data_IF_816810283877
#
_entry.id   IF_816810283877
#
_cell.length_a   1.000
_cell.length_b   1.000
_cell.length_c   1.000
_cell.angle_alpha   90.00
_cell.angle_beta   90.00
_cell.angle_gamma   90.00
#
_symmetry.space_group_name_H-M   'P 1'
#
loop_
_entity.id
_entity.type
_entity.pdbx_description
1 polymer ?
#
# COMPACT_ATOMS: atom_id res chain seq x y z
N UNK A 1 17.77 32.42 3.21
CA UNK A 1 17.32 31.72 4.02
C UNK A 1 18.10 31.39 5.24
N UNK A 2 18.03 31.39 6.09
CA UNK A 2 19.56 30.52 7.48
C UNK A 2 19.31 29.47 7.76
N UNK A 3 18.22 29.03 7.50
CA UNK A 3 17.49 27.59 7.13
C UNK A 3 18.50 26.54 5.92
N UNK A 4 18.68 26.96 4.98
CA UNK A 4 19.58 26.64 3.88
C UNK A 4 20.62 27.11 3.37
N UNK A 5 20.93 28.00 4.34
CA UNK A 5 22.68 28.95 3.98
C UNK A 5 23.28 28.11 5.11
N UNK A 6 23.03 28.19 6.52
CA UNK A 6 23.82 27.85 7.67
C UNK A 6 24.06 26.04 7.93
N UNK A 7 25.30 25.68 8.39
CA UNK A 7 25.09 24.12 9.13
C UNK A 7 24.47 23.71 9.77
N UNK A 8 24.16 24.85 10.25
CA UNK A 8 23.31 24.75 11.86
C UNK A 8 21.37 24.19 11.41
N UNK A 9 21.39 25.38 10.71
CA UNK A 9 20.18 25.07 9.89
C UNK A 9 19.60 23.90 9.28
N UNK A 10 20.65 23.24 8.39
CA UNK A 10 20.66 22.20 7.66
C UNK A 10 20.34 21.03 8.51
N UNK A 11 20.96 20.98 9.36
CA UNK A 11 21.22 19.93 10.58
C UNK A 11 19.84 19.67 11.37
N UNK A 12 19.11 20.81 11.86
CA UNK A 12 17.95 21.28 11.96
C UNK A 12 16.75 20.51 11.57
N UNK A 13 16.35 21.24 9.91
CA UNK A 13 15.66 20.65 9.25
C UNK A 13 15.84 18.81 8.77
N UNK A 14 17.30 18.09 8.89
CA UNK A 14 17.76 16.82 8.38
C UNK A 14 17.26 16.42 10.00
N UNK A 15 16.71 16.97 11.32
CA UNK A 15 16.15 16.44 12.10
C UNK A 15 14.69 16.42 12.25
N UNK A 16 14.18 17.57 12.27
CA UNK A 16 12.67 17.89 12.18
C UNK A 16 12.13 16.50 11.29
N UNK A 17 12.45 16.62 9.84
CA UNK A 17 12.34 15.76 9.12
C UNK A 17 12.17 14.05 9.67
N UNK A 18 13.45 13.63 9.67
CA UNK A 18 14.01 12.81 10.93
C UNK A 18 12.85 12.29 11.91
N UNK A 19 12.83 12.79 12.22
CA UNK A 19 11.20 12.28 13.60
C UNK A 19 10.23 12.83 13.12
N UNK A 20 9.86 13.60 12.42
CA UNK A 20 8.16 12.89 11.75
C UNK A 20 8.36 11.81 10.66
N UNK A 21 9.54 10.99 10.37
CA UNK A 21 9.47 10.08 9.90
C UNK A 21 10.27 8.69 10.56
N UNK A 22 10.27 9.01 11.85
CA UNK A 22 10.40 7.98 12.77
C UNK A 22 9.05 7.57 13.49
N UNK A 23 8.04 8.35 13.94
CA UNK A 23 7.02 9.07 13.98
C UNK A 23 5.63 7.81 12.90
N UNK A 24 6.44 8.50 11.97
CA UNK A 24 5.65 7.45 10.51
C UNK A 24 5.75 6.27 10.48
N UNK A 25 6.63 5.78 10.44
CA UNK A 25 6.89 4.13 10.48
C UNK A 25 6.66 4.16 11.63
N UNK A 26 7.08 4.60 12.73
CA UNK A 26 6.19 3.48 14.21
C UNK A 26 4.61 3.56 14.13
N UNK A 27 3.81 4.38 13.35
CA UNK A 27 2.97 4.53 13.38
C UNK A 27 2.32 2.99 12.02
N UNK A 28 2.95 3.25 11.09
CA UNK A 28 3.14 2.37 9.76
C UNK A 28 3.29 0.80 10.44
N UNK A 29 4.53 0.94 11.09
CA UNK A 29 4.60 -0.70 11.93
C UNK A 29 3.51 -1.12 12.48
N UNK A 30 2.80 -0.03 13.62
CA UNK A 30 1.46 -0.62 14.97
C UNK A 30 0.35 -1.41 13.75
N UNK A 31 -0.24 -0.11 12.63
CA UNK A 31 -1.21 -0.39 11.89
C UNK A 31 -0.70 -1.86 10.96
N UNK A 32 0.45 -2.34 10.95
CA UNK A 32 0.63 -3.39 10.06
C UNK A 32 0.73 -4.64 11.18
N UNK A 33 0.70 -3.88 12.01
CA UNK A 33 0.67 -5.54 12.98
C UNK A 33 -0.96 -5.87 13.34
N UNK A 34 -1.49 -4.61 12.70
CA UNK A 34 -3.28 -5.48 13.41
C UNK A 34 -3.42 -6.61 12.50
N UNK A 35 -2.75 -6.63 11.19
CA UNK A 35 -3.49 -7.15 10.11
C UNK A 35 -2.56 -8.82 10.39
N UNK A 36 -1.43 -9.05 11.23
CA UNK A 36 -1.12 -10.20 11.86
C UNK A 36 -2.24 -11.00 12.61
N UNK A 37 -2.75 -9.86 13.89
CA UNK A 37 -3.64 -10.56 14.69
C UNK A 37 -5.17 -10.26 14.73
N UNK A 38 -5.82 -9.25 13.47
CA UNK A 38 -7.34 -9.12 12.99
C UNK A 38 -6.92 -8.87 11.84
N UNK A 39 -6.70 -9.55 10.91
CA UNK A 39 -6.83 -8.87 9.17
C UNK A 39 -8.35 -8.63 8.94
N UNK A 40 -9.53 -9.05 9.71
CA UNK A 40 -10.50 -7.95 9.13
C UNK A 40 -10.64 -6.44 9.56
N UNK A 41 -9.84 -6.29 10.85
CA UNK A 41 -9.85 -4.74 11.65
C UNK A 41 -8.55 -4.25 10.51
N UNK A 42 -7.90 -4.75 9.96
CA UNK A 42 -6.94 -4.16 9.22
C UNK A 42 -7.35 -3.54 8.05
N UNK A 43 -8.46 -4.27 7.32
CA UNK A 43 -8.97 -3.48 6.31
C UNK A 43 -9.99 -2.68 6.51
N UNK A 44 -10.55 -2.48 7.82
CA UNK A 44 -11.80 -1.51 8.44
C UNK A 44 -10.48 -0.25 8.64
N UNK A 45 -9.51 -0.41 9.12
CA UNK A 45 -7.84 0.87 9.20
C UNK A 45 -8.03 1.03 7.26
N UNK A 46 -7.60 0.08 6.39
CA UNK A 46 -7.58 0.60 5.14
C UNK A 46 -8.66 1.64 4.66
N UNK A 47 -9.98 1.34 5.05
CA UNK A 47 -11.02 2.09 4.48
C UNK A 47 -10.76 3.35 5.16
N UNK A 48 -10.77 3.24 6.46
CA UNK A 48 -10.21 5.03 7.05
C UNK A 48 -9.34 5.45 6.55
N UNK A 49 -7.96 4.60 6.08
CA UNK A 49 -7.33 5.51 5.69
C UNK A 49 -6.83 5.71 4.35
N UNK A 50 -8.07 5.58 3.37
CA UNK A 50 -8.12 5.19 2.10
C UNK A 50 -8.34 6.85 1.53
N UNK A 51 -8.11 7.23 0.78
CA UNK A 51 -8.94 8.53 -0.23
C UNK A 51 -9.67 9.37 0.16
N UNK A 52 -9.46 9.84 1.69
CA UNK A 52 -10.46 10.36 2.57
C UNK A 52 -9.59 11.60 2.86
N UNK A 53 -10.30 13.11 2.95
CA UNK A 53 -9.04 14.06 2.68
C UNK A 53 -8.05 14.63 3.65
N UNK A 54 -8.59 14.13 4.86
CA UNK A 54 -7.40 14.08 5.69
C UNK A 54 -6.11 13.16 5.44
N UNK A 55 -6.13 12.01 5.06
CA UNK A 55 -5.58 11.33 4.59
C UNK A 55 -4.48 11.30 3.39
N UNK A 56 -5.22 12.22 2.71
CA UNK A 56 -4.63 12.85 1.70
C UNK A 56 -3.99 13.88 1.95
N UNK A 57 -4.26 15.07 2.96
CA UNK A 57 -3.33 15.62 3.22
C UNK A 57 -1.84 14.99 3.77
N UNK A 58 -2.89 13.90 4.63
CA UNK A 58 -1.42 13.17 5.60
C UNK A 58 -0.18 12.72 4.33
N UNK A 59 -1.09 12.03 3.34
CA UNK A 59 -0.26 11.58 2.99
C UNK A 59 0.94 12.71 1.81
N UNK A 60 0.32 13.23 0.99
CA UNK A 60 1.00 14.78 0.74
C UNK A 60 2.00 15.50 1.35
N UNK A 61 1.63 15.73 2.60
CA UNK A 61 2.44 16.19 4.11
C UNK A 61 3.73 15.16 3.72
N UNK A 62 3.66 13.64 4.04
CA UNK A 62 4.19 12.89 4.31
C UNK A 62 5.66 12.73 2.71
N UNK A 63 5.01 12.72 1.47
CA UNK A 63 5.53 12.88 0.45
C UNK A 63 6.42 14.20 0.50
N UNK A 64 6.19 15.03 0.87
CA UNK A 64 6.89 16.43 1.01
C UNK A 64 7.95 16.08 1.81
N UNK A 65 7.35 15.36 2.74
CA UNK A 65 8.42 15.80 4.24
C UNK A 65 9.63 14.58 3.87
N UNK A 66 9.51 13.14 3.24
CA UNK A 66 10.64 12.83 2.12
C UNK A 66 11.55 13.62 1.03
N UNK A 67 10.80 14.05 0.60
CA UNK A 67 11.35 14.75 -1.12
C UNK A 67 12.37 15.52 0.12
N UNK A 68 12.13 16.62 1.29
CA UNK A 68 13.33 17.76 2.07
C UNK A 68 14.06 16.50 2.32
N UNK A 69 13.84 15.77 3.03
CA UNK A 69 14.48 15.01 3.51
C UNK A 69 15.81 14.77 2.79
N UNK A 70 15.40 13.69 1.82
CA UNK A 70 16.09 13.22 0.43
C UNK A 70 16.96 14.43 0.28
N UNK A 71 16.65 15.72 -0.36
CA UNK A 71 17.30 16.80 -0.20
C UNK A 71 18.34 17.30 0.12
N UNK A 72 18.02 17.59 1.56
CA UNK A 72 18.84 17.96 2.53
C UNK A 72 20.17 16.77 2.78
N UNK A 73 19.89 15.24 3.09
CA UNK A 73 20.81 14.57 3.10
C UNK A 73 22.03 14.41 2.00
N UNK A 74 21.26 14.66 0.77
CA UNK A 74 22.31 14.89 -0.32
C UNK A 74 23.17 16.28 -0.63
N UNK A 75 22.46 17.22 -0.14
CA UNK A 75 23.06 18.28 0.15
C UNK A 75 24.66 18.41 1.09
N UNK A 76 23.87 17.71 2.36
CA UNK A 76 24.83 17.28 3.53
C UNK A 76 25.83 16.59 3.19
N UNK A 77 25.46 15.73 2.48
CA UNK A 77 26.61 14.54 2.31
C UNK A 77 27.34 14.77 1.00
N UNK A 78 27.14 15.83 -0.30
CA UNK A 78 28.12 16.32 -1.06
C UNK A 78 28.61 17.19 -0.16
N UNK A 79 28.26 18.41 0.16
CA UNK A 79 28.79 19.29 1.81
C UNK A 79 30.07 18.52 2.15
N UNK A 80 29.77 17.36 2.63
CA UNK A 80 30.93 16.56 3.73
C UNK A 80 32.13 15.95 2.90
N UNK A 81 31.59 15.94 1.75
CA UNK A 81 32.52 15.11 0.61
C UNK A 81 33.75 16.16 0.32
N UNK A 82 33.07 17.61 0.04
CA UNK A 82 33.68 18.81 -0.45
C UNK A 82 34.53 18.96 0.35
N UNK A 83 33.86 19.54 1.64
CA UNK A 83 34.92 19.60 2.53
C UNK A 83 35.90 18.56 3.14
N UNK A 84 35.78 17.00 3.08
CA UNK A 84 36.88 16.27 2.94
C UNK A 84 38.14 16.45 2.18
N UNK A 85 37.83 16.93 0.75
CA UNK A 85 38.91 17.32 -0.21
C UNK A 85 39.56 15.81 -0.88
N UNK A 86 40.47 15.83 -1.18
CA UNK A 86 40.86 14.62 -2.26
C UNK A 86 41.87 13.66 -1.23
N UNK A 87 41.64 14.22 0.05
CA UNK A 87 42.48 13.30 1.07
C UNK A 87 41.61 11.98 1.86
N UNK A 88 41.47 10.81 1.05
CA UNK A 88 41.11 9.66 1.68
C UNK A 88 40.61 9.62 3.16
N UNK A 89 42.09 9.67 3.81
CA UNK A 89 42.24 9.06 5.30
C UNK A 89 43.67 10.09 5.24
N UNK A 90 43.63 10.87 5.93
CA UNK A 90 45.23 11.18 6.46
C UNK A 90 45.91 10.35 7.86
N UNK A 91 44.83 9.51 8.36
CA UNK A 91 45.05 8.63 9.69
C UNK A 91 44.10 7.18 9.27
N UNK A 92 45.10 6.38 9.25
CA UNK A 92 44.92 4.81 8.63
C UNK A 92 43.57 4.05 9.71
N UNK A 93 44.16 4.46 11.30
CA UNK A 93 43.27 3.52 12.31
C UNK A 93 41.56 4.64 12.11
N UNK A 94 40.73 3.80 12.19
CA UNK A 94 39.09 4.17 12.76
C UNK A 94 39.15 4.89 13.65
N UNK A 95 38.72 6.19 14.08
CA UNK A 95 38.49 6.02 15.46
C UNK A 95 37.26 5.48 15.96
N UNK A 96 37.19 4.58 17.22
CA UNK A 96 35.96 4.04 18.14
C UNK A 96 34.46 4.49 17.90
N UNK A 97 35.06 5.84 17.95
CA UNK A 97 33.55 6.68 17.79
C UNK A 97 32.74 6.31 16.57
N UNK A 98 33.39 6.14 15.27
CA UNK A 98 32.61 6.28 14.09
C UNK A 98 32.40 5.11 13.66
N UNK A 99 30.76 4.90 13.88
CA UNK A 99 30.07 3.32 12.97
C UNK A 99 29.95 3.63 11.76
N UNK A 100 29.58 2.03 11.20
CA UNK A 100 30.05 2.40 9.98
C UNK A 100 28.59 2.51 8.96
N UNK A 101 27.19 2.50 9.77
CA UNK A 101 26.09 3.08 9.41
C UNK A 101 26.75 4.61 9.40
N UNK A 102 26.70 5.20 10.00
CA UNK A 102 27.36 6.89 9.47
C UNK A 102 28.19 6.96 8.51
N UNK A 103 28.82 6.17 8.01
CA UNK A 103 29.80 6.45 6.92
C UNK A 103 29.14 5.82 5.70
N UNK A 104 27.79 5.16 5.62
CA UNK A 104 27.29 4.33 4.51
C UNK A 104 25.85 5.09 4.40
N UNK A 105 25.99 6.44 5.40
CA UNK A 105 24.01 6.87 5.24
C UNK A 105 23.39 7.12 4.15
N UNK A 106 24.13 7.60 2.74
CA UNK A 106 23.68 7.86 1.35
C UNK A 106 23.15 6.72 1.16
N UNK A 107 24.13 5.48 1.13
CA UNK A 107 23.73 4.43 0.95
C UNK A 107 22.59 3.57 1.03
N UNK A 108 22.45 3.31 2.15
CA UNK A 108 21.52 3.21 3.23
C UNK A 108 19.94 3.98 2.76
N UNK A 109 20.21 5.19 2.14
CA UNK A 109 18.78 5.68 1.76
C UNK A 109 18.55 5.62 0.49
N UNK A 110 19.70 5.23 -0.20
CA UNK A 110 19.46 4.95 -1.68
C UNK A 110 18.43 3.48 -1.81
N UNK A 111 19.17 2.55 -0.52
CA UNK A 111 18.50 1.09 -0.84
C UNK A 111 17.21 1.30 -0.38
N UNK A 112 17.02 2.61 0.95
CA UNK A 112 15.34 2.47 1.06
C UNK A 112 14.79 3.32 0.48
N UNK A 113 15.15 4.04 -0.63
CA UNK A 113 14.05 4.69 -1.76
C UNK A 113 13.96 3.57 -2.65
N UNK A 114 14.59 2.82 -3.05
CA UNK A 114 14.50 1.65 -4.09
C UNK A 114 13.05 0.92 -3.17
N UNK A 115 13.30 0.43 -2.14
CA UNK A 115 12.73 -0.50 -1.59
C UNK A 115 11.46 0.60 -1.12
N UNK A 116 10.79 1.64 -0.77
CA UNK A 116 9.98 2.05 -0.83
C UNK A 116 9.36 2.70 -2.34
N UNK A 117 10.24 2.73 -3.72
CA UNK A 117 9.75 2.59 -4.46
C UNK A 117 8.51 1.23 -4.82
N UNK A 118 8.93 0.22 -4.67
CA UNK A 118 8.35 -0.91 -4.85
C UNK A 118 7.32 -1.49 -3.65
N UNK A 119 7.33 -0.50 -2.78
CA UNK A 119 6.45 -1.03 -1.54
C UNK A 119 5.05 -0.09 -1.99
N UNK A 120 5.83 1.20 -2.84
CA UNK A 120 3.99 2.19 -2.99
C UNK A 120 3.77 1.73 -4.22
N UNK A 121 4.72 0.99 -4.91
CA UNK A 121 3.86 0.32 -6.07
C UNK A 121 2.96 -0.69 -5.72
N UNK A 122 3.30 -1.56 -4.81
CA UNK A 122 2.63 -2.67 -4.66
C UNK A 122 1.17 -2.30 -3.58
N UNK A 123 1.47 -1.45 -2.96
CA UNK A 123 0.71 -0.65 -1.81
C UNK A 123 -0.58 0.45 -2.38
N UNK A 124 0.41 1.88 -2.44
CA UNK A 124 0.06 2.86 -2.43
C UNK A 124 -0.90 3.03 -3.66
N UNK A 125 -0.56 2.78 -4.73
CA UNK A 125 -0.54 2.78 -5.82
C UNK A 125 -1.70 2.10 -6.90
N UNK A 126 -2.20 0.69 -5.65
CA UNK A 126 -3.37 -0.42 -5.82
C UNK A 126 -3.95 0.36 -5.34
N UNK A 127 -3.82 1.06 -3.78
CA UNK A 127 -4.90 1.16 -2.63
C UNK A 127 -5.41 2.50 -3.33
N UNK A 128 -5.18 3.71 -2.28
CA UNK A 128 -5.53 5.18 -2.52
C UNK A 128 -5.35 5.75 -3.94
N UNK A 129 -4.47 5.56 -4.27
CA UNK A 129 -4.21 5.68 -5.96
C UNK A 129 -5.19 5.42 -7.04
N UNK A 130 -6.03 4.29 -6.81
CA UNK A 130 -6.70 3.95 -7.37
C UNK A 130 -8.43 4.47 -7.33
N UNK A 131 -8.25 4.95 -5.62
CA UNK A 131 -9.55 5.42 -5.27
C UNK A 131 -9.44 6.64 -6.18
N UNK A 132 -8.34 7.50 -5.59
CA UNK A 132 -8.48 9.30 -5.94
C UNK A 132 -8.40 8.91 -7.86
N UNK A 133 -8.44 8.17 -8.37
CA UNK A 133 -8.40 7.92 -9.81
C UNK A 133 -10.23 7.54 -10.33
N UNK A 134 -10.57 7.16 -9.30
CA UNK A 134 -11.84 6.58 -9.72
C UNK A 134 -11.82 5.59 -10.49
N UNK A 135 -11.18 4.40 -10.70
CA UNK A 135 -10.65 3.49 -11.67
C UNK A 135 -11.56 2.57 -10.76
N UNK A 136 -12.54 1.66 -11.25
CA UNK A 136 -13.55 0.81 -11.20
C UNK A 136 -12.43 -1.03 -11.33
N UNK A 137 -11.72 -0.48 -10.66
CA UNK A 137 -10.86 -2.02 -10.26
C UNK A 137 -11.76 -3.67 -9.66
N UNK A 138 -11.48 -4.44 -10.09
CA UNK A 138 -11.83 -5.75 -9.54
C UNK A 138 -11.96 -5.63 -8.31
N UNK A 139 -10.47 -5.62 -7.98
CA UNK A 139 -10.22 -5.73 -6.07
C UNK A 139 -10.61 -4.18 -5.54
N UNK A 140 -11.32 -4.14 -4.63
CA UNK A 140 -11.98 -3.19 -3.71
C UNK A 140 -10.48 -2.56 -2.89
N UNK A 141 -10.32 -1.17 -3.12
CA UNK A 141 -9.06 -0.73 -2.45
C UNK A 141 -8.74 -0.43 -1.30
N UNK A 142 -9.77 -0.85 -0.43
CA UNK A 142 -9.92 -0.97 1.20
C UNK A 142 -10.10 -2.24 1.69
N UNK A 143 -9.75 -3.29 0.21
CA UNK A 143 -9.32 -4.66 0.84
C UNK A 143 -7.92 -5.46 0.64
N UNK A 144 -6.92 -4.46 2.03
CA UNK A 144 -5.74 -4.43 2.60
C UNK A 144 -5.48 -5.61 2.20
N UNK A 145 -5.44 -6.55 3.10
CA UNK A 145 -5.20 -8.04 3.06
C UNK A 145 -5.60 -8.89 1.43
N UNK A 146 -6.05 -8.57 0.77
CA UNK A 146 -6.02 -9.19 -0.32
C UNK A 146 -4.31 -8.39 -1.24
N UNK A 147 -4.41 -7.28 -0.96
CA UNK A 147 -2.62 -6.69 -2.09
C UNK A 147 -1.71 -7.36 -0.51
N UNK A 148 -1.98 -7.57 0.22
CA UNK A 148 -1.02 -8.21 1.13
C UNK A 148 -1.13 -9.55 0.21
N UNK A 149 -1.86 -10.57 0.02
CA UNK A 149 -1.95 -11.42 -0.57
C UNK A 149 -1.22 -11.69 -1.84
N UNK A 150 -1.41 -10.97 -2.64
CA UNK A 150 -1.21 -10.44 -3.87
C UNK A 150 0.51 -10.37 -3.98
N UNK A 151 0.85 -9.35 -3.15
CA UNK A 151 2.84 -8.99 -3.02
C UNK A 151 2.95 -10.33 -2.30
N UNK A 152 2.78 -10.26 -1.07
CA UNK A 152 3.57 -11.74 -0.37
C UNK A 152 3.51 -13.61 -1.12
N UNK A 153 2.42 -13.31 -1.27
CA UNK A 153 2.25 -14.81 -2.48
C UNK A 153 3.45 -14.68 -3.21
N UNK A 154 4.20 -13.71 -3.99
CA UNK A 154 5.43 -13.56 -4.93
C UNK A 154 6.36 -13.60 -4.09
N UNK A 155 7.45 -15.04 -3.88
CA UNK A 155 8.39 -15.54 -3.30
C UNK A 155 9.92 -14.32 -3.00
N UNK A 156 10.01 -13.24 -4.41
CA UNK A 156 10.40 -12.62 -4.06
C UNK A 156 10.25 -10.83 -2.86
N UNK A 157 8.98 -10.87 -3.12
CA UNK A 157 8.78 -10.26 -1.72
C UNK A 157 9.62 -9.95 -0.66
N UNK A 158 9.49 -10.93 0.08
CA UNK A 158 10.30 -11.15 1.25
C UNK A 158 11.57 -10.89 1.21
N UNK A 159 12.20 -11.33 -0.05
CA UNK A 159 13.48 -10.94 -0.21
C UNK A 159 13.77 -8.95 -0.23
N UNK A 160 13.14 -8.82 -1.29
CA UNK A 160 13.09 -7.49 -1.27
C UNK A 160 13.01 -6.60 -0.29
N UNK A 161 11.79 -7.14 0.67
CA UNK A 161 11.61 -6.12 2.46
C UNK A 161 12.27 -6.32 2.78
N UNK A 162 13.34 -7.93 3.03
CA UNK A 162 14.33 -8.10 4.09
C UNK A 162 15.43 -7.21 3.89
N UNK A 163 15.81 -7.49 2.82
CA UNK A 163 17.09 -6.13 2.04
C UNK A 163 16.63 -4.59 2.38
N UNK A 164 15.48 -4.24 2.55
CA UNK A 164 14.98 -2.77 2.52
C UNK A 164 15.04 -2.71 4.66
N UNK A 165 14.59 -3.75 4.74
CA UNK A 165 14.38 -3.55 6.37
C UNK A 165 16.08 -3.69 7.43
N UNK A 166 16.84 -4.02 6.57
CA UNK A 166 18.29 -4.21 6.89
C UNK A 166 18.65 -3.15 6.99
N UNK A 167 18.70 -2.62 5.78
CA UNK A 167 19.07 -0.91 5.75
C UNK A 167 18.48 -0.19 6.09
N UNK A 168 17.41 -0.38 6.79
CA UNK A 168 16.37 0.69 7.51
C UNK A 168 16.77 0.36 8.97
N UNK A 169 17.31 -0.70 9.61
CA UNK A 169 17.98 -0.85 10.79
C UNK A 169 18.82 0.42 10.81
N UNK A 170 19.68 -0.14 10.18
CA UNK A 170 21.38 0.64 9.85
C UNK A 170 21.00 2.02 9.87
N UNK A 171 19.85 2.72 8.83
CA UNK A 171 19.45 4.06 8.63
C UNK A 171 18.75 4.72 9.94
N UNK A 172 17.67 4.08 10.60
CA UNK A 172 17.23 4.52 12.17
C UNK A 172 17.99 4.27 13.16
N UNK A 173 18.97 3.71 13.11
CA UNK A 173 19.14 3.20 14.57
C UNK A 173 20.84 4.41 14.70
N UNK A 174 21.33 4.83 13.74
CA UNK A 174 21.76 6.03 13.51
C UNK A 174 21.29 7.19 13.69
N UNK A 175 20.13 7.46 12.66
CA UNK A 175 18.89 8.48 12.60
C UNK A 175 18.48 8.91 14.52
N UNK A 176 18.02 7.96 14.99
CA UNK A 176 17.26 8.22 15.73
C UNK A 176 18.17 8.70 16.84
N UNK A 177 19.39 8.78 17.59
CA UNK A 177 20.22 9.54 18.35
C UNK A 177 21.04 11.02 17.80
N UNK A 178 21.38 10.53 16.24
CA UNK A 178 21.30 11.51 15.94
C UNK A 178 20.49 13.29 15.60
N UNK A 179 19.21 12.93 15.35
CA UNK A 179 18.55 13.68 15.60
C UNK A 179 18.46 14.74 17.11
N UNK A 180 18.81 14.05 18.00
CA UNK A 180 18.36 14.47 19.55
C UNK A 180 20.35 15.18 19.53
N UNK A 181 21.05 14.63 18.75
CA UNK A 181 22.32 15.64 18.63
C UNK A 181 22.42 17.20 18.03
N UNK A 182 21.33 16.77 16.81
CA UNK A 182 21.28 18.12 16.00
C UNK A 182 20.72 19.28 16.84
N UNK A 183 19.91 18.72 17.94
CA UNK A 183 18.84 19.97 18.46
C UNK A 183 19.44 20.23 19.63
N UNK A 184 21.15 19.62 20.00
CA UNK A 184 21.85 19.77 21.09
C UNK A 184 21.24 19.46 22.54
N UNK A 185 20.35 18.20 22.24
CA UNK A 185 20.17 17.06 23.47
C UNK A 185 21.27 16.09 23.33
N UNK A 186 22.80 16.64 23.76
CA UNK A 186 23.93 15.51 23.85
C UNK A 186 25.06 15.86 24.74
N UNK A 187 24.41 16.18 25.78
CA UNK A 187 25.14 15.88 27.00
C UNK A 187 25.92 14.47 27.38
N UNK A 188 26.90 14.38 28.44
CA UNK A 188 27.00 13.12 28.70
C UNK A 188 26.60 12.17 29.30
N UNK A 189 26.09 12.41 29.84
CA UNK A 189 24.78 11.64 30.47
C UNK A 189 23.56 11.24 29.52
N UNK A 190 23.42 11.87 28.48
CA UNK A 190 21.55 12.22 28.15
C UNK A 190 22.46 11.09 26.43
N UNK A 191 23.36 11.09 25.91
CA UNK A 191 23.71 10.88 24.80
C UNK A 191 23.43 9.86 24.84
N UNK A 192 24.56 8.45 26.00
CA UNK A 192 25.09 7.58 25.60
C UNK A 192 23.17 6.80 25.76
N UNK A 193 22.23 7.26 26.28
CA UNK A 193 20.69 6.63 26.96
C UNK A 193 20.38 6.73 25.73
N UNK A 194 20.32 7.80 24.64
CA UNK A 194 19.41 8.37 23.76
C UNK A 194 19.96 7.17 22.55
N UNK A 195 21.22 6.69 22.57
CA UNK A 195 21.61 5.66 21.75
C UNK A 195 21.34 4.15 22.02
N UNK A 196 21.05 3.82 23.38
CA UNK A 196 20.96 2.92 23.72
C UNK A 196 19.11 2.52 23.31
N UNK A 197 18.47 3.49 23.81
CA UNK A 197 16.97 3.55 23.59
C UNK A 197 16.85 3.81 21.71
N UNK A 198 17.38 4.31 20.73
CA UNK A 198 17.32 4.65 19.64
C UNK A 198 17.91 3.09 19.16
N UNK A 199 18.65 2.60 19.47
CA UNK A 199 19.23 1.03 19.35
C UNK A 199 17.93 -0.27 19.81
N UNK A 200 16.96 -0.17 20.62
CA UNK A 200 16.13 -0.95 21.48
C UNK A 200 15.03 -0.76 20.81
N UNK A 201 14.61 0.61 20.12
CA UNK A 201 13.67 0.82 19.47
C UNK A 201 13.33 0.69 17.51
N UNK A 202 14.55 0.37 17.36
CA UNK A 202 14.80 0.63 16.48
C UNK A 202 14.97 -1.00 15.82
N UNK A 203 15.54 -2.10 16.68
CA UNK A 203 15.63 -3.62 16.42
C UNK A 203 14.08 -3.77 16.90
N UNK A 204 13.15 -3.17 18.07
CA UNK A 204 11.92 -3.53 18.00
C UNK A 204 10.99 -3.80 16.96
N UNK A 205 11.03 -2.20 16.21
CA UNK A 205 10.18 -1.79 15.32
C UNK A 205 10.77 -3.40 13.99
N UNK A 206 11.90 -2.76 13.55
CA UNK A 206 12.44 -3.78 12.38
C UNK A 206 12.44 -5.13 12.16
N UNK A 207 12.27 -5.84 13.87
CA UNK A 207 12.01 -6.81 13.71
C UNK A 207 10.75 -7.27 13.98
N UNK A 208 9.35 -6.38 13.90
CA UNK A 208 8.31 -6.43 13.97
C UNK A 208 8.13 -6.32 12.45
N UNK A 209 8.80 -5.27 11.36
CA UNK A 209 8.91 -5.69 10.06
C UNK A 209 9.06 -7.29 9.53
N UNK A 210 9.75 -7.58 9.93
CA UNK A 210 10.19 -8.94 9.21
C UNK A 210 8.99 -10.10 10.26
N UNK A 211 8.49 -9.56 11.29
CA UNK A 211 7.32 -10.76 11.67
C UNK A 211 6.14 -10.43 10.56
N UNK A 212 5.87 -9.45 10.35
CA UNK A 212 4.98 -9.21 9.25
C UNK A 212 5.29 -9.96 8.14
N UNK A 213 6.40 -9.21 7.51
CA UNK A 213 6.45 -9.89 6.14
C UNK A 213 6.68 -11.70 5.70
N UNK A 214 7.17 -11.57 7.33
CA UNK A 214 7.38 -13.38 7.07
C UNK A 214 5.77 -13.84 7.37
N UNK A 215 4.84 -14.07 9.01
CA UNK A 215 3.51 -13.64 8.58
C UNK A 215 2.71 -13.58 7.26
N UNK A 216 2.77 -12.60 6.53
CA UNK A 216 1.81 -12.47 5.37
C UNK A 216 2.71 -13.42 3.98
N UNK A 217 3.78 -13.33 4.42
CA UNK A 217 4.15 -14.73 2.96
C UNK A 217 3.42 -16.07 2.98
N UNK A 218 3.49 -16.15 4.54
CA UNK A 218 2.61 -17.63 5.39
C UNK A 218 1.96 -17.34 4.94
N UNK A 219 0.70 -16.79 5.31
CA UNK A 219 -0.53 -17.05 5.41
C UNK A 219 -1.10 -16.69 3.63
N UNK A 220 -0.23 -16.03 3.01
CA UNK A 220 -0.29 -15.55 1.75
C UNK A 220 -0.23 -16.81 0.75
N UNK A 221 0.54 -18.13 1.09
CA UNK A 221 0.78 -19.16 0.49
C UNK A 221 -0.04 -20.16 1.15
N UNK A 222 -0.51 -20.43 2.05
CA UNK A 222 -1.71 -20.96 2.73
C UNK A 222 -2.83 -20.52 2.03
N UNK A 223 -3.23 -19.55 1.24
CA UNK A 223 -4.19 -18.87 0.98
C UNK A 223 -5.09 -18.19 1.54
N UNK A 224 -4.77 -18.19 3.24
CA UNK A 224 -5.79 -17.32 3.97
C UNK A 224 -6.29 -16.50 3.84
N UNK A 225 -5.89 -15.20 3.41
CA UNK A 225 -6.87 -14.28 2.93
C UNK A 225 -7.97 -14.21 1.93
N UNK A 226 -7.73 -15.33 1.06
CA UNK A 226 -8.84 -15.39 0.48
C UNK A 226 -10.29 -16.38 0.52
N UNK A 227 -9.26 -17.22 1.62
CA UNK A 227 -10.42 -18.83 2.09
C UNK A 227 -11.26 -18.27 3.70
N UNK A 228 -10.39 -17.27 4.18
CA UNK A 228 -11.03 -16.83 5.57
C UNK A 228 -12.62 -16.25 5.63
N UNK A 229 -13.66 -16.86 6.12
CA UNK A 229 -15.03 -16.82 6.41
C UNK A 229 -14.87 -15.51 6.67
N UNK A 230 -14.41 -14.88 7.77
CA UNK A 230 -14.71 -13.23 8.05
C UNK A 230 -14.26 -12.63 7.51
N UNK A 231 -12.90 -12.59 6.39
CA UNK A 231 -12.70 -11.65 5.04
C UNK A 231 -13.55 -12.01 4.25
N UNK A 232 -14.11 -13.15 3.17
CA UNK A 232 -14.86 -13.26 2.77
C UNK A 232 -16.34 -12.90 2.98
N UNK A 233 -17.32 -12.17 4.01
CA UNK A 233 -18.44 -11.75 4.25
C UNK A 233 -17.61 -10.16 4.44
N UNK A 234 -16.54 -9.73 4.84
CA UNK A 234 -16.04 -8.46 4.47
C UNK A 234 -15.91 -8.15 3.39
N UNK A 235 -15.75 -8.63 2.02
CA UNK A 235 -15.58 -8.21 1.03
C UNK A 235 -16.56 -8.33 0.32
N UNK A 236 -17.72 -9.29 0.60
CA UNK A 236 -18.93 -9.21 0.17
C UNK A 236 -19.53 -7.59 0.42
N UNK A 237 -19.50 -7.43 1.73
CA UNK A 237 -19.71 -6.13 2.50
C UNK A 237 -19.04 -4.52 1.68
N UNK A 238 -17.96 -4.92 0.99
CA UNK A 238 -16.72 -4.29 0.39
C UNK A 238 -17.61 -4.33 -1.38
N UNK A 239 -18.14 -4.73 -1.76
CA UNK A 239 -18.88 -4.96 -3.40
C UNK A 239 -19.67 -3.93 -3.22
N UNK A 240 -20.58 -3.48 -1.99
CA UNK A 240 -21.86 -2.77 -1.61
C UNK A 240 -21.71 -1.36 -2.59
N UNK A 241 -20.58 -0.70 -1.93
CA UNK A 241 -20.31 0.93 -2.32
C UNK A 241 -19.94 0.82 -4.28
N UNK A 242 -19.48 -0.46 -4.85
CA UNK A 242 -19.58 -0.67 -5.69
C UNK A 242 -20.75 -0.41 -6.77
N UNK A 243 -21.09 -0.79 -6.17
CA UNK A 243 -22.98 -1.50 -6.70
C UNK A 243 -23.56 -0.11 -6.61
N UNK A 244 -23.89 0.45 -5.27
CA UNK A 244 -24.56 1.74 -5.04
C UNK A 244 -24.28 3.44 -6.33
N UNK A 245 -22.77 3.14 -6.30
CA UNK A 245 -22.22 4.41 -7.19
C UNK A 245 -23.52 4.20 -8.58
N UNK A 246 -23.23 3.53 -9.18
CA UNK A 246 -24.05 3.09 -10.84
C UNK A 246 -25.29 2.49 -10.86
N UNK A 247 -25.54 2.28 -9.65
CA UNK A 247 -27.36 1.84 -10.07
C UNK A 247 -28.70 2.55 -9.32
N UNK A 248 -28.06 3.47 -9.14
CA UNK A 248 -29.22 4.19 -8.44
C UNK A 248 -30.19 4.05 -7.62
N UNK A 249 -31.27 4.18 -7.71
CA UNK A 249 -32.43 3.96 -6.69
C UNK A 249 -33.09 2.27 -6.62
N UNK A 250 -32.35 1.47 -7.57
CA UNK A 250 -32.53 0.28 -7.45
C UNK A 250 -31.26 -0.40 -6.51
N UNK A 251 -30.46 0.36 -6.22
CA UNK A 251 -29.34 0.02 -5.50
C UNK A 251 -29.73 -0.41 -4.37
N UNK A 252 -30.71 0.24 -3.77
CA UNK A 252 -30.84 -0.11 -2.35
C UNK A 252 -31.54 -1.13 -1.67
N UNK A 253 -32.35 -1.92 -2.84
CA UNK A 253 -32.96 -3.18 -3.00
C UNK A 253 -32.05 -3.98 -2.75
N UNK A 254 -30.97 -4.13 -4.00
CA UNK A 254 -30.15 -5.21 -4.35
C UNK A 254 -29.33 -4.80 -2.90
N UNK A 255 -28.35 -3.70 -2.93
CA UNK A 255 -27.51 -3.55 -1.29
C UNK A 255 -28.17 -4.17 -0.36
N UNK A 256 -29.67 -4.35 0.17
CA UNK A 256 -30.44 -4.73 1.01
C UNK A 256 -30.24 -6.36 1.17
N UNK A 257 -30.32 -6.87 0.03
CA UNK A 257 -30.00 -8.17 -0.14
C UNK A 257 -28.91 -8.63 -0.23
N UNK A 258 -28.14 -8.30 -0.91
CA UNK A 258 -26.52 -8.50 -0.58
C UNK A 258 -25.93 -9.02 0.56
N UNK A 259 -26.43 -7.30 1.62
CA UNK A 259 -25.96 -7.82 3.55
C UNK A 259 -26.69 -9.09 3.67
N UNK A 260 -27.86 -9.41 3.66
CA UNK A 260 -28.38 -10.05 4.34
C UNK A 260 -28.67 -11.90 3.75
N UNK A 261 -27.87 -12.06 2.02
CA UNK A 261 -27.43 -13.05 1.72
C UNK A 261 -26.42 -13.68 2.26
N UNK A 262 -25.94 -15.10 2.28
CA UNK A 262 -24.57 -15.63 3.09
C UNK A 262 -23.60 -15.32 1.33
N UNK A 263 -22.19 -15.28 1.58
CA UNK A 263 -21.49 -15.06 0.59
C UNK A 263 -21.72 -15.92 -0.74
N UNK A 264 -21.73 -17.28 -0.47
CA UNK A 264 -22.05 -17.85 -1.75
C UNK A 264 -23.18 -17.67 -2.33
N UNK A 265 -24.38 -17.39 -1.94
CA UNK A 265 -25.22 -17.48 -3.02
C UNK A 265 -25.41 -15.90 -3.19
N UNK A 266 -24.74 -15.41 -2.72
CA UNK A 266 -24.35 -13.60 -3.49
C UNK A 266 -23.35 -14.08 -4.36
N UNK A 267 -22.75 -15.01 -4.05
CA UNK A 267 -22.01 -14.91 -5.77
C UNK A 267 -22.53 -15.53 -6.86
N UNK A 268 -23.13 -16.68 -6.52
CA UNK A 268 -23.88 -17.50 -7.24
C UNK A 268 -25.06 -16.47 -8.13
N UNK A 269 -25.51 -15.20 -7.35
CA UNK A 269 -26.49 -14.34 -7.56
C UNK A 269 -25.86 -13.01 -8.50
N UNK A 270 -24.62 -13.03 -8.49
CA UNK A 270 -23.62 -11.89 -9.26
C UNK A 270 -23.47 -12.47 -10.53
N UNK A 271 -22.80 -13.58 -10.75
CA UNK A 271 -22.52 -14.34 -11.97
C UNK A 271 -23.85 -14.59 -12.90
N UNK A 272 -25.09 -14.85 -12.32
CA UNK A 272 -26.56 -14.98 -13.14
C UNK A 272 -26.56 -13.46 -13.56
N UNK A 273 -26.23 -12.24 -13.11
CA UNK A 273 -26.87 -10.92 -13.06
C UNK A 273 -26.09 -10.41 -14.34
N UNK A 274 -24.41 -11.03 -14.04
CA UNK A 274 -23.24 -10.71 -15.13
C UNK A 274 -23.64 -11.37 -16.35
N UNK A 275 -24.21 -12.43 -16.14
CA UNK A 275 -24.44 -13.47 -17.54
C UNK A 275 -25.93 -13.00 -18.55
N UNK A 276 -26.89 -12.36 -17.65
CA UNK A 276 -27.89 -11.94 -17.99
C UNK A 276 -28.18 -10.86 -18.68
N UNK A 277 -27.10 -9.90 -18.13
CA UNK A 277 -26.87 -8.64 -19.30
C UNK A 277 -25.72 -9.30 -20.11
N UNK A 278 -24.92 -9.65 -19.71
CA UNK A 278 -23.95 -10.04 -21.08
C UNK A 278 -24.56 -10.72 -22.61
N UNK A 279 -25.45 -11.60 -22.52
CA UNK A 279 -26.50 -11.90 -23.47
C UNK A 279 -27.95 -11.26 -23.34
N UNK A 280 -28.06 -10.06 -23.01
CA UNK A 280 -28.43 -8.82 -23.65
C UNK A 280 -27.99 -7.87 -24.39
N UNK A 281 -26.75 -7.62 -24.11
CA UNK A 281 -25.57 -6.97 -24.70
C UNK A 281 -25.07 -7.10 -26.06
N UNK A 282 -24.92 -8.32 -26.07
CA UNK A 282 -24.86 -8.88 -27.23
C UNK A 282 -24.89 -9.41 -28.43
N UNK A 283 -26.78 -8.46 -28.37
CA UNK A 283 -27.95 -8.56 -28.89
C UNK A 283 -27.22 -6.96 -29.58
N UNK A 284 -26.60 -6.25 -28.86
CA UNK A 284 -27.00 -4.78 -29.38
C UNK A 284 -26.19 -4.27 -30.65
N UNK A 285 -25.01 -4.70 -30.74
CA UNK A 285 -24.37 -4.79 -32.08
C UNK A 285 -25.32 -5.46 -33.05
N UNK A 286 -26.23 -6.05 -33.18
CA UNK A 286 -27.47 -6.53 -34.68
C UNK A 286 -27.71 -5.32 -35.28
N UNK A 287 -27.66 -5.05 -36.48
CA UNK A 287 -28.07 -4.14 -37.35
C UNK A 287 -29.84 -3.73 -36.56
N UNK A 288 -30.39 -4.91 -36.86
CA UNK A 288 -32.00 -4.47 -36.98
C UNK A 288 -32.00 -4.02 -34.99
N UNK A 289 -31.21 -3.82 -34.03
CA UNK A 289 -31.33 -3.54 -32.61
C UNK A 289 -30.78 -1.71 -32.64
N UNK A 290 -29.69 -1.77 -33.53
CA UNK A 290 -28.79 -0.78 -33.96
C UNK A 290 -30.16 0.60 -34.60
N UNK A 291 -31.27 -0.10 -35.19
CA UNK A 291 -32.71 0.44 -35.51
C UNK A 291 -33.22 1.15 -34.49
N UNK A 292 -33.99 0.02 -33.84
CA UNK A 292 -34.82 -0.05 -33.16
C UNK A 292 -33.88 1.18 -31.38
N UNK A 293 -32.96 1.35 -31.43
CA UNK A 293 -31.81 2.14 -31.01
C UNK A 293 -31.88 3.69 -31.15
N UNK A 294 -32.11 3.45 -32.72
CA UNK A 294 -32.13 5.04 -33.34
C UNK A 294 -33.67 5.68 -33.59
N UNK A 295 -34.47 4.99 -33.40
CA UNK A 295 -35.83 5.23 -33.64
C UNK A 295 -36.14 5.91 -31.99
N UNK A 296 -35.86 5.07 -31.18
CA UNK A 296 -36.01 5.07 -29.66
C UNK A 296 -34.90 5.54 -28.66
N UNK A 297 -34.85 6.47 -28.21
CA UNK A 297 -33.62 7.54 -27.54
C UNK A 297 -33.90 6.85 -25.47
N UNK A 298 -34.75 6.34 -25.65
CA UNK A 298 -35.09 5.67 -24.20
C UNK A 298 -34.66 4.51 -24.23
N UNK A 299 -34.48 3.82 -25.32
CA UNK A 299 -33.73 2.29 -24.90
C UNK A 299 -32.25 2.82 -25.69
N UNK A 300 -31.87 3.48 -26.18
CA UNK A 300 -30.44 4.01 -25.81
C UNK A 300 -30.16 4.16 -25.14
N UNK A 301 -31.24 5.14 -23.72
CA UNK A 301 -30.19 5.40 -22.38
C UNK A 301 -30.43 4.10 -21.88
N UNK A 302 -31.54 2.69 -21.78
CA UNK A 302 -31.39 1.76 -21.14
C UNK A 302 -30.21 0.59 -22.00
N UNK A 303 -29.86 1.18 -23.12
CA UNK A 303 -28.58 0.42 -23.09
C UNK A 303 -27.30 0.58 -22.77
N UNK A 304 -27.23 1.90 -22.54
CA UNK A 304 -26.15 2.76 -22.24
C UNK A 304 -26.11 2.34 -20.29
N UNK A 305 -27.07 2.24 -19.66
CA UNK A 305 -27.24 2.25 -18.55
C UNK A 305 -26.46 0.44 -18.21
N UNK A 306 -27.40 -0.43 -19.09
CA UNK A 306 -26.92 -1.43 -18.73
C UNK A 306 -25.02 -2.06 -19.01
N UNK A 307 -24.79 -1.20 -20.20
CA UNK A 307 -23.61 -1.32 -20.04
C UNK A 307 -22.63 -1.05 -18.78
N UNK A 308 -23.55 0.11 -18.64
CA UNK A 308 -22.74 0.35 -16.89
C UNK A 308 -22.73 -0.63 -15.80
N UNK A 309 -23.75 -1.09 -15.79
CA UNK A 309 -24.25 -2.06 -14.55
C UNK A 309 -23.75 -3.13 -15.21
N UNK A 310 -23.16 -4.27 -16.15
CA UNK A 310 -22.54 -4.94 -16.76
C UNK A 310 -21.13 -4.75 -16.33
N UNK A 311 -20.66 -4.24 -16.40
CA UNK A 311 -19.09 -3.81 -15.81
C UNK A 311 -19.02 -3.68 -14.62
N UNK A 312 -20.18 -3.10 -14.06
CA UNK A 312 -20.06 -3.27 -11.98
C UNK A 312 -19.98 -4.71 -11.98
N UNK A 313 -21.31 -5.62 -12.51
CA UNK A 313 -21.08 -6.87 -12.10
C UNK A 313 -20.04 -7.79 -12.69
N UNK A 314 -19.38 -7.41 -13.94
CA UNK A 314 -18.26 -8.43 -14.44
C UNK A 314 -16.86 -7.86 -13.70
N UNK A 315 -16.51 -6.44 -13.09
CA UNK A 315 -15.67 -6.66 -11.76
C UNK A 315 -15.75 -7.06 -10.42
N UNK A 316 -17.40 -7.00 -10.09
CA UNK A 316 -17.89 -7.85 -8.85
C UNK A 316 -17.26 -9.46 -9.17
N UNK A 317 -17.94 -9.92 -10.55
CA UNK A 317 -17.37 -11.88 -10.61
C UNK A 317 -16.17 -11.64 -10.99
N UNK A 318 -15.29 -10.83 -11.86
CA UNK A 318 -13.92 -10.78 -11.47
C UNK A 318 -13.08 -11.21 -9.75
N UNK A 319 -13.14 -10.20 -8.93
CA UNK A 319 -13.24 -10.17 -7.45
C UNK A 319 -14.10 -11.42 -6.97
N UNK A 320 -14.89 -12.14 -6.96
CA UNK A 320 -15.14 -13.60 -6.84
C UNK A 320 -14.51 -14.52 -7.16
N UNK A 321 -14.25 -14.40 -8.62
CA UNK A 321 -13.22 -15.56 -9.34
C UNK A 321 -11.82 -15.39 -8.61
N UNK A 322 -11.29 -14.17 -8.53
CA UNK A 322 -9.96 -14.62 -8.04
C UNK A 322 -9.78 -15.23 -6.28
N UNK A 323 -10.87 -14.84 -5.26
CA UNK A 323 -10.81 -15.06 -4.15
C UNK A 323 -11.73 -16.81 -3.90
N UNK A 324 -12.39 -17.12 -4.89
CA UNK A 324 -12.81 -18.39 -5.25
C UNK A 324 -11.57 -19.65 -5.84
N UNK A 325 -10.95 -19.22 -6.78
CA UNK A 325 -9.48 -19.54 -7.01
C UNK A 325 -9.26 -20.57 -6.27
N UNK A 326 -8.79 -19.77 -5.06
CA UNK A 326 -8.34 -20.70 -3.56
C UNK A 326 -9.19 -22.18 -3.42
N UNK A 327 -10.33 -22.07 -3.67
CA UNK A 327 -11.25 -23.19 -3.07
C UNK A 327 -11.16 -24.47 -4.23
N UNK A 328 -10.95 -25.09 -4.03
CA UNK A 328 -10.05 -26.68 -4.47
C UNK A 328 -11.32 -27.26 -5.19
N UNK A 329 -11.96 -26.42 -6.21
CA UNK A 329 -12.82 -27.28 -7.11
C UNK A 329 -12.28 -27.30 -8.32
N UNK A 330 -12.32 -28.89 -9.10
CA UNK A 330 -11.86 -29.39 -9.83
C UNK A 330 -12.15 -28.01 -11.09
N UNK A 331 -11.04 -27.71 -11.81
CA UNK A 331 -11.21 -26.89 -12.85
C UNK A 331 -11.94 -27.15 -14.32
N UNK A 332 -13.62 -26.71 -14.06
CA UNK A 332 -14.46 -26.60 -14.66
C UNK A 332 -14.22 -25.14 -15.81
N UNK A 333 -13.51 -24.60 -16.52
CA UNK A 333 -13.42 -24.27 -17.62
C UNK A 333 -12.45 -22.86 -17.42
N UNK A 334 -11.25 -22.39 -17.40
CA UNK A 334 -10.63 -21.34 -17.45
C UNK A 334 -11.19 -20.58 -18.81
N UNK A 335 -11.15 -18.94 -18.96
CA UNK A 335 -11.12 -18.16 -20.12
C UNK A 335 -9.72 -18.02 -19.94
N UNK A 336 -9.16 -17.90 -21.09
CA UNK A 336 -7.48 -17.88 -21.46
C UNK A 336 -7.29 -16.28 -21.38
N UNK A 337 -7.19 -15.35 -20.70
CA UNK A 337 -6.85 -13.56 -20.74
C UNK A 337 -5.95 -13.34 -19.35
N UNK A 338 -5.39 -14.00 -18.37
CA UNK A 338 -4.54 -13.28 -17.17
C UNK A 338 -3.41 -13.31 -17.41
N UNK A 339 -2.70 -13.73 -18.72
CA UNK A 339 -1.41 -13.59 -18.89
C UNK A 339 -1.03 -12.40 -19.60
N UNK A 340 -0.79 -10.98 -18.76
CA UNK A 340 -0.16 -9.79 -19.46
C UNK A 340 -1.03 -8.72 -19.14
N UNK A 341 -0.37 -8.09 -17.63
CA UNK A 341 -0.30 -6.91 -16.93
C UNK A 341 1.21 -6.91 -16.51
N UNK A 342 1.72 -6.18 -16.71
CA UNK A 342 3.03 -6.04 -15.99
C UNK A 342 3.08 -5.57 -14.32
N UNK A 343 3.43 -5.91 -13.59
CA UNK A 343 3.67 -5.97 -12.00
C UNK A 343 3.46 -4.77 -11.30
#
# INVERSE_FOLDING_TARGET
MWLSNSSVGRKLVMAITGACLVLFVTFHCLMNAVAICWPAAYNSICEFLGANWYALIASAGLALLILIHIIYAVMLTLQNRKARGSERYAISKKPASVEWSSQNMLVLGIVILAFLVVHLIQFWAKMQLQEIRGVDEALPPAAGTLFIQGAFQQPWTLIVYGIGFIALWFHLNHGFWSMFQSIGWNNTNWMPRLKKIGLWWTTIVVACFFAQGIVFTVKAHEKYYLTNETLREQYKDMVIPMIEKDFGPDAAQLSMQIKMMPYEQMSAMMRQNEQGLKQALDQVPSPEFQEQMKANPQLAEQVEKAKEQYKVFENVVKLLDYLESADDKPNTELPAGMAGQPY
#
